data_IF_409773375891
#
_entry.id   IF_409773375891
#
_cell.length_a   1.000
_cell.length_b   1.000
_cell.length_c   1.000
_cell.angle_alpha   90.00
_cell.angle_beta   90.00
_cell.angle_gamma   90.00
#
_symmetry.space_group_name_H-M   'P 1'
#
loop_
_entity.id
_entity.type
_entity.pdbx_description
1 polymer ?
#
# COMPACT_ATOMS: atom_id res chain seq x y z
N UNK A 1 -34.63 11.46 -7.84
CA UNK A 1 -33.86 10.18 -7.53
C UNK A 1 -33.07 10.30 -6.18
N UNK A 2 -33.49 9.24 -5.35
CA UNK A 2 -33.37 8.88 -4.58
C UNK A 2 -31.83 8.52 -3.96
N UNK A 3 -30.65 9.03 -3.62
CA UNK A 3 -29.28 8.04 -3.26
C UNK A 3 -29.77 7.14 -2.47
N UNK A 4 -29.53 5.97 -2.72
CA UNK A 4 -29.69 4.73 -1.68
C UNK A 4 -29.03 5.16 -1.04
N UNK A 5 -29.06 5.36 0.39
CA UNK A 5 -27.79 5.54 1.27
C UNK A 5 -27.45 4.19 1.63
N UNK A 6 -26.12 3.74 0.68
CA UNK A 6 -25.52 2.49 0.98
C UNK A 6 -25.52 2.04 2.38
N UNK A 7 -25.81 1.07 3.06
CA UNK A 7 -25.79 0.44 4.20
C UNK A 7 -24.46 0.53 4.70
N UNK A 8 -24.29 0.83 6.07
CA UNK A 8 -23.01 1.24 6.92
C UNK A 8 -21.59 -0.44 6.24
N UNK A 9 -20.95 -0.11 6.06
CA UNK A 9 -20.33 -1.19 6.38
C UNK A 9 -20.07 -2.12 7.50
N UNK A 10 -19.90 -3.31 7.85
CA UNK A 10 -20.16 -4.13 8.88
C UNK A 10 -18.78 -4.30 9.73
N UNK A 11 -18.72 -3.31 10.85
CA UNK A 11 -17.64 -3.43 11.23
C UNK A 11 -17.47 -1.56 12.12
N UNK A 12 -17.00 -2.10 13.06
CA UNK A 12 -16.41 -0.36 13.72
C UNK A 12 -15.09 -0.11 12.66
N UNK A 13 -15.11 1.51 12.62
CA UNK A 13 -13.70 1.85 11.50
C UNK A 13 -12.28 1.42 12.41
N UNK A 14 -11.06 1.00 11.51
CA UNK A 14 -10.00 0.69 12.41
C UNK A 14 -9.57 2.14 12.93
N UNK A 15 -8.93 1.99 13.86
CA UNK A 15 -8.04 3.75 14.23
C UNK A 15 -6.61 3.39 13.66
N UNK A 16 -6.51 4.74 13.68
CA UNK A 16 -4.98 4.78 12.63
C UNK A 16 -3.70 3.88 13.30
N UNK A 17 -3.96 3.67 14.77
CA UNK A 17 -2.64 3.00 15.42
C UNK A 17 -2.36 1.62 14.74
N UNK A 18 -3.95 1.23 14.87
CA UNK A 18 -3.86 -0.60 14.22
C UNK A 18 -3.91 -0.65 13.38
N UNK A 19 -4.18 0.34 11.94
CA UNK A 19 -3.68 0.41 10.73
C UNK A 19 -2.05 0.88 10.57
N UNK A 20 -1.26 1.57 11.05
CA UNK A 20 -0.04 1.91 11.41
C UNK A 20 0.83 0.82 11.43
N UNK A 21 0.47 -0.14 12.40
CA UNK A 21 1.16 -1.37 12.87
C UNK A 21 1.04 -2.21 11.82
N UNK A 22 -0.18 -2.66 11.09
CA UNK A 22 -0.46 -3.59 10.14
C UNK A 22 0.55 -3.12 9.23
N UNK A 23 0.46 -2.01 8.41
CA UNK A 23 1.45 -1.14 6.88
C UNK A 23 3.09 -1.44 8.47
N UNK A 24 3.40 -1.33 8.91
CA UNK A 24 4.74 -1.66 9.67
C UNK A 24 5.22 -2.96 9.53
N UNK A 25 4.33 -4.07 9.79
CA UNK A 25 4.57 -5.35 9.53
C UNK A 25 4.64 -5.86 8.17
N UNK A 26 3.65 -5.15 7.10
CA UNK A 26 3.51 -5.89 5.98
C UNK A 26 5.13 -4.95 4.98
N UNK A 27 5.32 -3.81 5.85
CA UNK A 27 6.35 -2.84 5.21
C UNK A 27 7.66 -3.95 5.06
N UNK A 28 7.81 -4.65 6.53
CA UNK A 28 8.87 -5.24 6.93
C UNK A 28 8.88 -6.89 5.80
N UNK A 29 7.79 -6.87 5.79
CA UNK A 29 7.77 -8.37 4.83
C UNK A 29 8.42 -8.24 3.34
N UNK A 30 7.83 -6.97 2.84
CA UNK A 30 8.01 -6.32 1.58
C UNK A 30 9.31 -5.94 1.04
N UNK A 31 10.12 -5.41 2.36
CA UNK A 31 11.44 -4.67 3.00
C UNK A 31 12.59 -5.68 2.54
N UNK A 32 11.87 -7.65 3.73
CA UNK A 32 12.80 -8.34 3.13
C UNK A 32 13.09 -8.97 1.73
N UNK A 33 11.65 -8.68 0.80
CA UNK A 33 12.09 -9.32 -0.28
C UNK A 33 12.64 -8.44 -1.04
N UNK A 34 12.64 -7.19 -1.00
CA UNK A 34 13.27 -6.43 -2.23
C UNK A 34 14.74 -6.15 -1.40
N UNK A 35 15.01 -6.46 -0.20
CA UNK A 35 16.41 -6.59 -0.08
C UNK A 35 17.12 -8.01 -0.63
N UNK A 36 16.18 -9.30 -0.05
CA UNK A 36 16.83 -10.40 -0.96
C UNK A 36 16.98 -10.22 -2.08
N UNK A 37 16.43 -9.43 -3.14
CA UNK A 37 16.65 -9.74 -4.82
C UNK A 37 17.72 -8.67 -4.82
N UNK A 38 17.83 -7.17 -4.01
CA UNK A 38 19.09 -6.65 -4.19
C UNK A 38 20.30 -7.00 -3.70
N UNK A 39 19.90 -7.65 -3.07
CA UNK A 39 21.25 -8.37 -2.43
C UNK A 39 21.95 -9.62 -3.58
N UNK A 40 20.87 -10.42 -4.09
CA UNK A 40 20.93 -11.84 -5.07
C UNK A 40 22.18 -10.42 -6.09
N UNK A 41 21.02 -9.36 -7.06
CA UNK A 41 21.66 -9.57 -8.15
C UNK A 41 22.69 -8.56 -7.72
N UNK A 42 22.30 -7.77 -6.52
CA UNK A 42 24.41 -7.00 -6.69
C UNK A 42 25.68 -7.85 -6.61
N UNK A 43 25.20 -8.99 -5.47
CA UNK A 43 26.56 -10.03 -5.73
C UNK A 43 26.43 -10.89 -7.16
N UNK A 44 25.50 -10.73 -7.63
CA UNK A 44 25.70 -11.96 -9.21
C UNK A 44 26.25 -10.82 -10.09
N UNK A 45 26.18 -8.95 -9.89
CA UNK A 45 26.49 -8.38 -11.45
C UNK A 45 27.75 -7.60 -10.89
N UNK A 46 28.35 -7.78 -9.41
CA UNK A 46 29.17 -6.58 -8.79
C UNK A 46 28.82 -5.76 -8.57
N UNK A 47 30.13 -4.57 -8.46
CA UNK A 47 30.24 -3.22 -8.64
C UNK A 47 29.70 -2.17 -9.52
N UNK A 48 30.24 -2.57 -10.49
CA UNK A 48 29.82 -1.89 -11.71
C UNK A 48 27.99 -2.18 -11.94
N UNK A 49 27.43 -3.36 -11.70
CA UNK A 49 26.14 -3.85 -11.73
C UNK A 49 25.02 -3.40 -10.67
N UNK A 50 25.62 -2.39 -9.85
CA UNK A 50 24.59 -1.98 -8.71
C UNK A 50 23.46 -1.09 -9.22
N UNK A 51 24.12 -0.36 -9.91
CA UNK A 51 23.07 0.62 -10.27
C UNK A 51 21.76 -0.21 -11.48
N UNK A 52 22.14 -1.20 -11.74
CA UNK A 52 20.83 -1.69 -13.07
C UNK A 52 20.66 -2.91 -11.39
N UNK A 53 21.32 -3.41 -10.65
CA UNK A 53 19.88 -4.07 -9.41
C UNK A 53 19.28 -3.50 -8.97
N UNK A 54 19.53 -2.14 -8.11
CA UNK A 54 18.92 -1.63 -7.72
C UNK A 54 17.46 -1.26 -8.53
N UNK A 55 17.63 -0.73 -9.82
CA UNK A 55 16.80 -0.70 -10.65
C UNK A 55 15.70 -1.99 -11.26
N UNK A 56 16.78 -2.29 -10.97
CA UNK A 56 15.43 -4.32 -10.98
C UNK A 56 14.67 -4.44 -10.06
N UNK A 57 15.46 -4.44 -8.84
CA UNK A 57 14.99 -4.61 -7.43
C UNK A 57 13.80 -3.49 -7.39
N UNK A 58 13.73 -2.36 -7.31
CA UNK A 58 12.48 -1.73 -7.82
C UNK A 58 11.94 -1.75 -8.03
N UNK A 59 11.64 -2.17 -9.86
CA UNK A 59 10.84 -2.45 -10.42
C UNK A 59 9.75 -3.67 -10.11
N UNK A 60 10.98 -4.51 -9.72
CA UNK A 60 9.94 -6.16 -9.15
C UNK A 60 9.54 -5.45 -7.46
N UNK A 61 9.92 -4.87 -6.95
CA UNK A 61 9.61 -4.07 -5.75
C UNK A 61 7.90 -4.12 -5.79
N UNK A 62 7.87 -2.98 -6.96
CA UNK A 62 6.88 -2.22 -7.25
C UNK A 62 5.49 -3.60 -7.73
N UNK A 63 6.25 -4.47 -8.65
CA UNK A 63 4.92 -5.40 -9.21
C UNK A 63 4.54 -6.39 -7.68
N UNK A 64 5.23 -6.49 -6.97
CA UNK A 64 5.10 -7.44 -6.21
C UNK A 64 4.33 -6.41 -4.73
N UNK A 65 4.78 -5.35 -5.04
CA UNK A 65 3.74 -5.09 -3.70
C UNK A 65 2.36 -4.61 -4.53
N UNK A 66 2.05 -4.42 -5.81
CA UNK A 66 0.99 -4.03 -6.30
C UNK A 66 -0.10 -4.86 -6.14
N UNK A 67 0.80 -6.49 -6.17
CA UNK A 67 -0.24 -7.22 -6.24
C UNK A 67 -0.19 -7.66 -4.86
N UNK A 68 0.65 -7.88 -4.04
CA UNK A 68 0.69 -8.07 -2.42
C UNK A 68 -0.49 -7.42 -1.57
N UNK A 69 -0.92 -6.26 -2.10
CA UNK A 69 -1.61 -5.21 -1.15
C UNK A 69 -3.14 -5.68 -1.93
N UNK A 70 -3.15 -5.47 -3.53
CA UNK A 70 -4.45 -6.05 -4.35
C UNK A 70 -4.99 -6.78 -4.48
N UNK A 71 -4.28 -7.97 -3.94
CA UNK A 71 -5.00 -9.83 -4.67
C UNK A 71 -5.53 -10.12 -2.65
N UNK A 72 -4.38 -9.68 -2.03
CA UNK A 72 -4.72 -9.65 -0.64
C UNK A 72 -5.78 -9.10 -0.13
N UNK A 73 -6.04 -7.34 -0.79
CA UNK A 73 -7.21 -7.07 -0.06
C UNK A 73 -8.69 -7.32 -0.68
N UNK A 74 -8.25 -7.27 -1.96
CA UNK A 74 -9.65 -7.98 -2.59
C UNK A 74 -10.05 -9.74 -2.55
N UNK A 75 -9.22 -10.48 -2.10
CA UNK A 75 -9.43 -11.76 -1.39
C UNK A 75 -10.36 -12.22 -0.85
N UNK A 76 -10.51 -13.08 -0.39
CA UNK A 76 -11.71 -13.58 0.70
C UNK A 76 -11.16 -13.35 1.94
N UNK A 77 -10.17 -13.17 2.32
CA UNK A 77 -9.74 -12.80 3.96
C UNK A 77 -10.18 -11.41 4.06
N UNK A 78 -9.95 -10.42 2.84
CA UNK A 78 -10.06 -8.86 2.63
C UNK A 78 -8.65 -8.39 2.75
N UNK A 79 -7.57 -8.81 3.78
CA UNK A 79 -6.49 -8.49 4.84
C UNK A 79 -5.07 -9.64 4.15
N UNK A 80 -4.13 -8.62 4.31
CA UNK A 80 -3.09 -8.61 4.19
C UNK A 80 -2.28 -9.20 5.71
N UNK A 81 -1.32 -10.42 5.55
CA UNK A 81 -0.91 -10.85 6.85
C UNK A 81 -1.06 -9.59 8.21
N UNK A 82 -0.20 -8.33 7.83
CA UNK A 82 -0.28 -7.28 9.34
C UNK A 82 -1.47 -7.17 9.24
N UNK A 83 -2.54 -6.76 8.20
CA UNK A 83 -4.26 -6.97 8.82
C UNK A 83 -4.74 -7.90 9.47
N UNK A 84 -4.67 -8.71 9.19
CA UNK A 84 -4.78 -10.16 10.26
C UNK A 84 -4.53 -10.02 11.42
N UNK A 85 -3.47 -10.00 11.88
CA UNK A 85 -2.08 -10.13 12.89
C UNK A 85 -3.16 -8.73 13.90
N UNK A 86 -3.45 -7.81 13.47
CA UNK A 86 -4.04 -6.36 13.81
C UNK A 86 -5.54 -6.95 13.55
N UNK A 87 -6.11 -7.91 13.13
CA UNK A 87 -7.66 -8.02 13.29
C UNK A 87 -8.67 -6.82 12.70
N UNK A 88 -8.06 -6.73 11.58
CA UNK A 88 -8.62 -5.44 10.75
C UNK A 88 -8.98 -5.91 9.18
N UNK A 89 -9.40 -5.66 8.67
CA UNK A 89 -9.76 -5.78 7.32
C UNK A 89 -10.36 -4.92 6.27
N UNK A 90 -10.10 -4.83 5.07
CA UNK A 90 -10.66 -4.23 4.08
C UNK A 90 -12.53 -4.54 3.34
N UNK A 91 -12.85 -3.56 3.38
CA UNK A 91 -14.30 -3.61 2.93
C UNK A 91 -14.28 -2.47 1.95
N UNK A 92 -15.72 -2.80 0.76
CA UNK A 92 -16.10 -1.79 0.27
C UNK A 92 -17.17 -0.61 0.85
N UNK A 93 -17.12 0.25 0.65
CA UNK A 93 -18.16 1.45 1.12
C UNK A 93 -19.58 1.03 0.91
N UNK A 94 -19.69 -0.23 0.48
CA UNK A 94 -21.22 -0.88 0.15
C UNK A 94 -21.68 -2.12 1.00
N UNK A 95 -20.34 -2.32 1.32
CA UNK A 95 -20.27 -3.07 2.81
C UNK A 95 -19.54 -4.44 2.76
N UNK A 96 -19.27 -5.16 1.34
CA UNK A 96 -18.95 -6.17 0.73
C UNK A 96 -17.31 -5.89 0.27
N UNK A 97 -16.97 -7.54 -0.40
CA UNK A 97 -15.35 -7.34 -0.74
C UNK A 97 -15.03 -5.93 -1.10
N UNK A 98 -13.94 -5.81 -1.21
CA UNK A 98 -13.15 -5.00 -2.34
C UNK A 98 -12.66 -5.31 -3.46
N UNK A 99 -13.42 -5.21 -4.87
CA UNK A 99 -12.81 -5.54 -6.34
C UNK A 99 -11.53 -5.49 -6.54
N UNK A 100 -10.38 -6.11 -7.34
CA UNK A 100 -9.34 -6.28 -7.61
C UNK A 100 -8.78 -4.74 -7.91
N UNK A 101 -9.86 -3.84 -9.05
CA UNK A 101 -9.35 -3.00 -9.29
C UNK A 101 -9.58 -1.38 -8.58
N UNK A 102 -10.89 -1.84 -7.59
CA UNK A 102 -10.51 -1.02 -5.74
C UNK A 102 -9.40 -1.09 -5.25
N UNK A 103 -9.00 -2.37 -5.12
CA UNK A 103 -8.12 -3.01 -4.42
C UNK A 103 -6.65 -2.15 -5.10
N UNK A 104 -6.30 -2.18 -6.11
CA UNK A 104 -5.17 -1.16 -6.88
C UNK A 104 -5.13 0.29 -6.36
N UNK A 105 -6.49 0.49 -6.88
CA UNK A 105 -6.55 1.90 -6.82
C UNK A 105 -6.52 2.29 -4.71
N UNK A 106 -6.77 1.64 -4.07
CA UNK A 106 -6.70 2.02 -2.68
C UNK A 106 -5.07 1.96 -2.57
N UNK A 107 -4.69 0.96 -2.93
CA UNK A 107 -2.81 0.41 -2.30
C UNK A 107 -2.03 1.16 -3.38
N UNK A 108 -2.03 1.92 -3.92
CA UNK A 108 -1.03 2.78 -4.23
C UNK A 108 -0.21 3.77 -3.60
N UNK A 109 -0.82 4.28 -2.39
CA UNK A 109 0.08 4.15 -1.39
C UNK A 109 1.71 3.74 -0.72
N UNK A 110 1.34 2.32 -1.82
CA UNK A 110 2.18 1.25 -1.13
C UNK A 110 3.28 1.08 -2.13
N UNK A 111 2.60 0.98 -3.06
CA UNK A 111 3.16 0.44 -4.47
C UNK A 111 3.99 1.75 -5.66
N UNK A 112 3.13 2.46 -5.75
CA UNK A 112 3.61 3.64 -6.94
C UNK A 112 4.82 4.20 -6.04
N UNK A 113 5.52 3.98 -5.20
CA UNK A 113 6.59 4.95 -4.58
C UNK A 113 8.21 4.01 -5.33
N UNK A 114 7.89 2.48 -5.45
CA UNK A 114 8.49 2.03 -6.03
C UNK A 114 8.99 2.53 -7.31
N UNK A 115 8.26 2.64 -8.12
CA UNK A 115 8.26 2.91 -9.99
C UNK A 115 8.50 4.53 -9.79
N UNK A 116 7.87 5.31 -8.66
CA UNK A 116 8.69 6.76 -9.06
C UNK A 116 9.98 6.97 -8.52
N UNK A 117 10.40 6.07 -7.29
CA UNK A 117 11.59 5.46 -7.39
C UNK A 117 13.26 5.44 -8.61
N UNK A 118 12.19 4.66 -9.29
CA UNK A 118 13.08 4.26 -11.00
C UNK A 118 13.00 5.29 -11.40
N UNK A 119 12.11 5.93 -11.89
CA UNK A 119 12.09 7.47 -12.63
C UNK A 119 13.27 8.47 -12.17
N UNK A 120 12.73 8.67 -10.32
CA UNK A 120 13.94 9.36 -9.97
C UNK A 120 15.56 9.28 -9.98
N UNK A 121 16.18 7.95 -9.76
CA UNK A 121 17.02 7.21 -10.25
C UNK A 121 17.13 7.62 -11.65
N UNK A 122 16.67 6.99 -12.44
CA UNK A 122 17.08 6.99 -14.01
C UNK A 122 17.15 8.45 -14.42
N UNK A 123 16.69 9.43 -14.45
CA UNK A 123 16.05 10.83 -14.59
C UNK A 123 16.66 11.87 -13.83
N UNK A 124 16.79 11.46 -12.49
CA UNK A 124 17.21 12.46 -12.01
C UNK A 124 18.60 12.07 -10.88
N UNK A 125 18.96 11.03 -10.82
CA UNK A 125 20.30 10.85 -9.85
C UNK A 125 19.72 10.35 -8.42
N UNK A 126 18.61 11.08 -8.16
CA UNK A 126 18.47 11.50 -6.45
C UNK A 126 16.80 10.80 -6.58
N UNK A 127 16.48 11.21 -5.70
CA UNK A 127 14.50 10.71 -5.03
C UNK A 127 13.67 11.98 -4.41
N UNK A 128 13.87 12.77 -4.82
CA UNK A 128 12.93 14.45 -5.32
C UNK A 128 11.31 13.83 -5.33
N UNK A 129 11.20 13.36 -6.17
CA UNK A 129 10.21 12.68 -6.71
C UNK A 129 9.10 11.69 -5.45
N UNK A 130 10.11 10.75 -5.19
CA UNK A 130 9.55 9.70 -4.11
C UNK A 130 9.51 10.79 -3.06
N UNK A 131 10.57 11.77 -2.42
CA UNK A 131 10.55 12.86 -1.45
C UNK A 131 9.27 13.14 -1.02
N UNK A 132 8.27 13.90 -2.58
CA UNK A 132 6.97 14.50 -2.64
C UNK A 132 5.88 13.45 -2.36
N UNK A 133 6.29 12.72 -3.13
CA UNK A 133 5.01 11.17 -2.62
C UNK A 133 4.92 11.00 -1.46
N UNK A 134 6.17 10.57 -0.73
CA UNK A 134 5.95 10.87 1.04
C UNK A 134 5.36 11.56 1.67
N UNK A 135 5.33 12.50 1.24
CA UNK A 135 4.54 13.92 1.69
C UNK A 135 2.88 13.74 1.63
N UNK A 136 2.99 13.14 0.60
CA UNK A 136 1.09 13.34 0.37
C UNK A 136 0.90 11.79 0.82
N UNK A 137 1.88 10.73 0.96
CA UNK A 137 1.37 9.32 2.08
C UNK A 137 1.16 9.57 3.38
N UNK A 138 1.90 10.52 3.93
CA UNK A 138 1.95 11.58 5.56
C UNK A 138 0.46 11.84 4.79
N UNK A 139 0.38 13.10 4.49
CA UNK A 139 -0.90 13.94 4.73
C UNK A 139 -2.07 13.27 4.45
N UNK A 140 -2.28 11.60 4.08
CA UNK A 140 -3.03 10.82 4.06
C UNK A 140 -3.02 10.23 5.39
N UNK A 141 -2.31 9.72 6.06
CA UNK A 141 -2.28 8.84 7.23
C UNK A 141 -2.64 9.64 7.86
N UNK A 142 -2.28 11.15 8.17
CA UNK A 142 -2.95 12.18 8.74
C UNK A 142 -4.21 12.12 8.85
N UNK A 143 -4.81 12.21 7.39
CA UNK A 143 -6.35 12.17 7.38
C UNK A 143 -6.86 11.29 8.12
N UNK A 144 -6.76 9.97 8.08
CA UNK A 144 -6.72 8.57 9.01
C UNK A 144 -7.20 9.10 10.53
N UNK A 145 -6.00 9.54 11.16
CA UNK A 145 -5.89 9.83 12.50
C UNK A 145 -6.99 11.52 12.48
N UNK A 146 -7.33 12.28 12.15
CA UNK A 146 -8.16 13.00 12.58
C UNK A 146 -9.62 12.78 11.92
N UNK A 147 -9.54 12.34 10.68
CA UNK A 147 -10.93 12.21 10.16
C UNK A 147 -12.19 11.49 11.23
N UNK A 148 -13.20 11.44 11.29
CA UNK A 148 -14.71 10.86 12.65
C UNK A 148 -14.43 9.78 11.49
N UNK A 149 -14.41 9.60 10.34
CA UNK A 149 -14.88 8.29 9.62
C UNK A 149 -13.30 6.94 9.19
N UNK A 150 -12.10 7.56 9.53
CA UNK A 150 -11.17 6.92 9.88
C UNK A 150 -10.42 6.64 8.78
N UNK A 151 -10.63 7.79 7.67
CA UNK A 151 -10.42 7.37 6.00
C UNK A 151 -9.31 7.71 5.66
N UNK A 152 -8.23 7.87 5.10
CA UNK A 152 -7.24 8.79 4.34
C UNK A 152 -7.70 8.73 2.82
N UNK A 153 -7.07 9.78 2.07
CA UNK A 153 -7.36 9.65 0.67
C UNK A 153 -7.56 8.64 -0.57
N UNK A 154 -6.49 7.64 -0.23
CA UNK A 154 -6.95 6.51 -0.89
C UNK A 154 -7.79 5.62 -0.61
N UNK A 155 -8.40 5.63 0.80
CA UNK A 155 -9.65 4.53 0.89
C UNK A 155 -10.77 5.52 0.48
N UNK A 156 -11.05 6.98 0.76
CA UNK A 156 -12.17 7.97 0.11
C UNK A 156 -11.83 7.41 -1.39
N UNK A 157 -10.98 7.58 -2.67
CA UNK A 157 -10.80 7.31 -3.42
C UNK A 157 -10.98 6.03 -4.25
N UNK A 158 -11.14 5.05 -3.86
CA UNK A 158 -11.59 3.42 -3.65
C UNK A 158 -12.35 3.32 -3.13
N UNK A 159 -13.63 3.84 -2.57
CA UNK A 159 -14.98 3.80 -2.12
C UNK A 159 -14.56 2.43 -0.91
N UNK A 160 -14.01 2.88 -0.29
CA UNK A 160 -13.19 1.16 0.70
C UNK A 160 -13.08 2.34 2.34
N UNK A 161 -12.91 1.28 2.82
CA UNK A 161 -12.97 1.10 4.19
C UNK A 161 -12.36 0.03 5.04
N UNK A 162 -11.67 0.39 6.22
CA UNK A 162 -10.99 -0.56 6.99
C UNK A 162 -11.41 -0.46 8.47
N UNK A 163 -11.92 -1.80 8.28
CA UNK A 163 -13.26 -2.09 9.74
C UNK A 163 -12.40 -3.23 10.38
N UNK A 164 -12.77 -3.42 11.76
CA UNK A 164 -12.47 -4.25 12.67
C UNK A 164 -12.99 -5.28 12.23
N UNK A 165 -11.96 -6.57 12.25
CA UNK A 165 -12.76 -8.27 11.48
C UNK A 165 -12.85 -9.11 13.15
#
# INVERSE_FOLDING_TARGET
>A
MTMASAAPASGSPAGFLLRLVAAIIDSVILTIIVFVISFVLGFALGMDGVLVATIVAYAAGGIIALFYWAKLESGKDQATPGKKVMKIKVVSASGGALDFAGAIKRSWVHWLGYFVAVVDIVVFGNYYLTGILGIAVLVSCIAVAVKSNKQGFHDDWAAAQVVRA
#
